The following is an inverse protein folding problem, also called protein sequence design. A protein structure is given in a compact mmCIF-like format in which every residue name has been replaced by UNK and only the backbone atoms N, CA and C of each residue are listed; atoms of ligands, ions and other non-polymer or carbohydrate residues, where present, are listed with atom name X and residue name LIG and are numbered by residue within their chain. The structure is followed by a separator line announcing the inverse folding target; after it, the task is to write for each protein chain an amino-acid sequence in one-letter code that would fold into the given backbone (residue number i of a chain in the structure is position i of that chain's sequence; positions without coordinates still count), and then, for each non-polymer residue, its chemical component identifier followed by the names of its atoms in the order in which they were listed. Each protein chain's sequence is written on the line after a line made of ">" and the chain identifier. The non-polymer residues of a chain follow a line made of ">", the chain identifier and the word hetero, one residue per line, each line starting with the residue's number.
data_IF_976926424502
#
_entry.id   IF_976926424502
#
_cell.length_a   1.000
_cell.length_b   1.000
_cell.length_c   1.000
_cell.angle_alpha   90.00
_cell.angle_beta   90.00
_cell.angle_gamma   90.00
#
_symmetry.space_group_name_H-M   'P 1'
#
loop_
_entity.id
_entity.type
_entity.pdbx_description
1 polymer ?
#
# COMPACT_ATOMS: atom_id res chain seq x y z
N UNK A 1 -0.75 -1.25 43.70
CA UNK A 1 -0.98 0.60 43.84
C UNK A 1 -1.18 0.98 42.75
N UNK A 2 -2.52 1.38 42.28
CA UNK A 2 -2.59 2.52 41.49
C UNK A 2 -1.82 3.97 41.83
N UNK A 3 -1.44 4.29 41.28
CA UNK A 3 -0.48 5.73 41.10
C UNK A 3 -1.61 7.15 40.86
N UNK A 4 -1.72 7.67 42.01
CA UNK A 4 -2.68 8.57 41.34
C UNK A 4 -1.43 9.87 41.20
N UNK A 5 -1.81 10.26 39.81
CA UNK A 5 -1.22 11.22 39.29
C UNK A 5 -2.36 12.39 39.35
N UNK A 6 -1.37 13.51 40.16
CA UNK A 6 -1.57 15.10 40.23
C UNK A 6 -1.21 15.57 39.02
N UNK A 7 -1.89 15.94 37.50
CA UNK A 7 -0.96 16.47 36.30
C UNK A 7 -0.99 17.93 36.76
N UNK A 8 0.53 18.37 36.67
CA UNK A 8 1.01 19.73 36.64
C UNK A 8 0.40 20.45 35.42
N UNK A 9 -0.89 21.08 35.37
CA UNK A 9 -1.21 22.81 35.00
C UNK A 9 -0.33 23.71 35.40
N UNK A 10 0.67 24.64 34.46
CA UNK A 10 0.86 26.19 34.78
C UNK A 10 0.03 27.01 34.64
N UNK A 11 -1.09 26.31 33.86
CA UNK A 11 -2.30 27.41 33.84
C UNK A 11 -3.83 27.09 34.08
N UNK A 12 -4.50 28.06 34.77
CA UNK A 12 -5.69 27.39 35.11
C UNK A 12 -6.65 27.15 34.16
N UNK A 13 -7.64 25.77 34.02
CA UNK A 13 -8.27 25.62 32.98
C UNK A 13 -9.26 26.52 33.06
N UNK A 14 -9.59 27.06 31.31
CA UNK A 14 -10.73 27.77 30.97
C UNK A 14 -12.26 27.08 31.87
N UNK A 15 -12.85 28.65 32.41
CA UNK A 15 -13.72 28.32 32.71
C UNK A 15 -14.45 27.85 32.54
N UNK A 16 -15.83 27.05 32.54
CA UNK A 16 -17.15 26.43 31.67
C UNK A 16 -18.01 27.20 31.22
N UNK A 17 -18.35 28.64 31.71
CA UNK A 17 -18.46 29.43 31.52
C UNK A 17 -17.97 30.20 30.10
N UNK A 18 -16.86 30.32 29.52
CA UNK A 18 -15.94 30.19 28.57
C UNK A 18 -16.34 29.35 27.17
N UNK A 19 -16.69 28.01 27.39
CA UNK A 19 -16.63 27.10 26.34
C UNK A 19 -18.35 27.54 25.87
N UNK A 20 -19.03 27.84 27.13
CA UNK A 20 -20.76 28.17 26.71
C UNK A 20 -21.16 29.17 25.74
N UNK A 21 -19.77 30.41 25.90
CA UNK A 21 -19.53 31.24 25.24
C UNK A 21 -19.14 31.39 23.79
N UNK A 22 -18.31 30.09 23.98
CA UNK A 22 -17.65 30.30 22.72
C UNK A 22 -18.71 28.69 21.50
N UNK A 23 -19.24 27.94 22.16
CA UNK A 23 -20.24 27.33 21.07
C UNK A 23 -21.60 28.21 20.87
N UNK A 24 -22.15 29.10 21.77
CA UNK A 24 -23.19 30.05 21.68
C UNK A 24 -22.08 30.84 19.99
N UNK A 25 -21.26 31.72 19.93
CA UNK A 25 -20.83 32.21 19.14
C UNK A 25 -20.44 31.30 17.67
N UNK A 26 -20.05 29.98 17.93
CA UNK A 26 -19.87 29.68 16.80
C UNK A 26 -21.79 29.32 16.08
N UNK A 27 -22.10 28.62 16.99
CA UNK A 27 -23.54 28.93 16.39
C UNK A 27 -24.50 30.37 15.96
N UNK A 28 -23.66 31.45 16.33
CA UNK A 28 -23.63 32.63 15.52
C UNK A 28 -23.02 32.92 14.56
N UNK A 29 -22.33 31.93 13.53
CA UNK A 29 -21.80 31.72 12.41
C UNK A 29 -20.37 32.11 12.57
N UNK A 30 -19.75 32.54 13.51
CA UNK A 30 -18.36 32.79 14.15
C UNK A 30 -17.70 31.43 13.84
N UNK A 31 -16.44 31.44 12.85
CA UNK A 31 -15.38 30.49 13.00
C UNK A 31 -14.82 29.86 13.95
N UNK A 32 -14.81 28.20 13.92
CA UNK A 32 -14.53 27.78 15.35
C UNK A 32 -12.89 28.21 15.87
N UNK A 33 -12.30 28.75 14.88
CA UNK A 33 -10.39 28.97 15.05
C UNK A 33 -10.82 30.10 15.87
N UNK A 34 -11.40 31.51 15.50
CA UNK A 34 -11.74 32.62 15.52
C UNK A 34 -12.24 32.70 17.22
N UNK A 35 -13.76 31.60 17.25
CA UNK A 35 -14.14 31.23 18.50
C UNK A 35 -13.24 30.93 19.57
N UNK A 36 -12.30 30.19 19.22
CA UNK A 36 -11.46 29.31 20.42
C UNK A 36 -10.30 30.61 20.77
N UNK A 37 -10.24 31.36 19.97
CA UNK A 37 -8.88 32.63 20.50
C UNK A 37 -9.60 33.41 20.84
N UNK A 38 -11.00 33.92 20.72
CA UNK A 38 -11.43 35.07 21.81
C UNK A 38 -12.02 34.51 23.14
N UNK A 39 -12.55 33.66 23.40
CA UNK A 39 -13.02 33.09 24.46
C UNK A 39 -11.91 32.30 25.37
N UNK A 40 -10.46 32.44 24.65
CA UNK A 40 -9.23 31.47 25.71
C UNK A 40 -9.62 30.02 25.30
N UNK A 41 -9.98 29.43 24.89
CA UNK A 41 -10.18 27.63 24.58
C UNK A 41 -9.57 27.40 23.67
N UNK A 42 -8.87 26.11 23.90
CA UNK A 42 -7.82 25.79 22.92
C UNK A 42 -9.20 24.60 21.58
N UNK A 43 -8.85 25.00 20.93
CA UNK A 43 -9.32 24.71 19.22
C UNK A 43 -9.96 23.11 19.35
N UNK A 44 -9.33 22.47 20.16
CA UNK A 44 -9.49 21.09 19.61
C UNK A 44 -10.75 20.64 20.68
N UNK A 45 -10.11 20.78 21.77
CA UNK A 45 -11.41 21.00 22.90
C UNK A 45 -13.04 21.36 22.51
N UNK A 46 -13.08 22.62 22.19
CA UNK A 46 -14.16 23.12 21.44
C UNK A 46 -14.52 22.52 20.23
N UNK A 47 -14.56 21.88 19.44
CA UNK A 47 -14.70 21.45 18.27
C UNK A 47 -15.14 19.98 18.94
N UNK A 48 -14.44 18.86 19.83
CA UNK A 48 -14.71 18.31 20.57
C UNK A 48 -16.42 18.33 21.13
N UNK A 49 -16.50 19.37 21.78
CA UNK A 49 -17.54 19.76 22.52
C UNK A 49 -18.77 19.98 21.66
N UNK A 50 -18.49 20.61 20.35
CA UNK A 50 -19.67 20.94 19.55
C UNK A 50 -20.43 19.70 18.90
N UNK A 51 -19.02 18.67 18.56
CA UNK A 51 -19.67 17.15 18.29
C UNK A 51 -20.45 16.60 19.02
N UNK A 52 -19.83 16.68 20.57
CA UNK A 52 -20.98 15.48 21.57
C UNK A 52 -22.51 16.62 21.37
N UNK A 53 -22.30 17.43 21.54
CA UNK A 53 -23.83 18.34 21.77
C UNK A 53 -24.86 18.11 20.25
N UNK A 54 -24.02 18.48 19.11
CA UNK A 54 -24.78 17.38 17.58
C UNK A 54 -25.13 16.19 18.13
N UNK A 55 -24.14 15.67 18.52
CA UNK A 55 -24.83 14.43 18.76
C UNK A 55 -25.97 14.09 19.38
N UNK A 56 -26.11 14.70 21.17
CA UNK A 56 -27.20 14.63 22.03
C UNK A 56 -28.20 15.33 21.26
N UNK A 57 -28.05 16.03 21.13
CA UNK A 57 -29.43 17.41 19.92
C UNK A 57 -30.00 16.22 18.98
N UNK A 58 -29.32 15.70 18.69
CA UNK A 58 -29.83 14.58 17.33
C UNK A 58 -30.39 13.30 18.22
N UNK A 59 -29.92 12.91 19.31
CA UNK A 59 -30.68 11.41 20.18
C UNK A 59 -31.80 12.06 20.79
N UNK A 60 -31.73 13.47 20.76
CA UNK A 60 -32.95 13.84 21.48
C UNK A 60 -34.35 13.73 20.81
N UNK A 61 -33.91 14.56 19.38
CA UNK A 61 -34.48 14.27 17.96
C UNK A 61 -35.66 13.10 17.68
N UNK A 62 -34.39 11.88 18.27
CA UNK A 62 -35.00 10.64 17.40
C UNK A 62 -34.47 10.45 16.21
N UNK A 63 -33.49 10.87 15.65
CA UNK A 63 -32.70 11.23 15.01
C UNK A 63 -31.77 10.11 14.82
N UNK A 64 -32.07 8.71 14.63
CA UNK A 64 -31.07 7.23 14.90
C UNK A 64 -30.42 7.64 13.29
N UNK A 65 -29.25 6.83 13.79
CA UNK A 65 -28.34 6.55 11.96
C UNK A 65 -29.38 6.07 11.19
N UNK A 66 -29.91 5.32 11.42
CA UNK A 66 -30.80 4.88 9.93
C UNK A 66 -32.17 6.10 9.49
N UNK A 67 -32.30 6.88 10.48
CA UNK A 67 -33.34 8.09 9.90
C UNK A 67 -32.37 9.41 9.07
N UNK A 68 -31.22 9.40 9.45
CA UNK A 68 -30.77 10.36 8.85
C UNK A 68 -29.81 9.77 7.14
N UNK A 69 -30.38 8.68 7.08
CA UNK A 69 -29.92 7.90 5.89
C UNK A 69 -31.50 7.79 4.92
N UNK A 70 -32.33 8.35 5.11
CA UNK A 70 -33.95 8.66 4.34
C UNK A 70 -33.75 9.27 3.26
N UNK A 71 -32.63 10.19 3.02
CA UNK A 71 -32.70 10.53 1.84
C UNK A 71 -31.87 9.44 0.84
N UNK A 72 -31.82 8.23 1.11
CA UNK A 72 -31.11 7.42 0.23
C UNK A 72 -31.98 6.42 0.32
N UNK A 73 -33.22 6.67 -0.09
CA UNK A 73 -34.50 5.63 -0.03
C UNK A 73 -33.69 3.89 -1.15
N UNK A 74 -34.25 2.97 -0.49
CA UNK A 74 -34.31 1.13 -1.05
C UNK A 74 -32.65 0.37 -0.19
N UNK A 75 -31.93 1.10 -0.46
CA UNK A 75 -30.56 0.30 0.06
C UNK A 75 -30.59 0.00 1.81
N UNK A 76 -30.77 0.21 2.51
CA UNK A 76 -30.92 -0.02 4.09
C UNK A 76 -31.64 -1.20 4.44
N UNK A 77 -33.04 -1.07 3.93
CA UNK A 77 -34.06 -1.88 4.33
C UNK A 77 -33.92 -3.49 3.32
N UNK A 78 -33.32 -3.58 2.40
CA UNK A 78 -33.21 -4.58 1.52
C UNK A 78 -31.69 -5.22 2.26
N UNK A 79 -30.26 -4.28 2.15
CA UNK A 79 -29.75 -4.81 2.82
C UNK A 79 -29.85 -5.25 4.61
N UNK A 80 -30.41 -4.52 5.03
CA UNK A 80 -30.75 -5.78 6.56
C UNK A 80 -31.10 -6.70 6.44
N UNK A 81 -32.40 -6.54 5.60
CA UNK A 81 -33.05 -8.11 5.37
C UNK A 81 -32.10 -9.01 5.03
N UNK A 82 -31.16 -8.67 3.88
CA UNK A 82 -30.55 -9.57 3.40
C UNK A 82 -29.32 -9.97 4.48
N UNK A 83 -28.98 -9.15 5.39
CA UNK A 83 -28.22 -9.62 6.66
C UNK A 83 -28.81 -10.20 7.67
N UNK A 84 -30.24 -10.41 7.97
CA UNK A 84 -30.98 -11.05 8.80
C UNK A 84 -30.85 -12.62 8.01
N UNK A 85 -31.22 -12.53 7.07
CA UNK A 85 -31.62 -13.98 5.89
C UNK A 85 -29.90 -14.55 5.94
N UNK A 86 -29.21 -14.11 5.84
CA UNK A 86 -27.41 -14.78 6.01
C UNK A 86 -27.20 -14.84 7.16
N UNK A 87 -27.64 -14.22 8.03
CA UNK A 87 -27.75 -14.91 9.47
C UNK A 87 -27.85 -15.96 9.79
N UNK A 88 -29.47 -16.08 9.52
CA UNK A 88 -30.35 -17.20 9.58
C UNK A 88 -29.67 -18.69 9.12
N UNK A 89 -29.46 -18.05 7.56
CA UNK A 89 -28.77 -19.24 6.57
C UNK A 89 -27.00 -19.76 7.24
N UNK A 90 -26.31 -18.63 7.99
CA UNK A 90 -24.63 -19.35 8.76
C UNK A 90 -25.42 -20.51 9.47
N UNK A 91 -25.93 -19.68 10.66
CA UNK A 91 -26.32 -20.67 11.74
C UNK A 91 -27.35 -22.09 11.44
N UNK A 92 -27.94 -21.80 10.29
CA UNK A 92 -28.30 -23.30 9.83
C UNK A 92 -26.81 -24.22 9.38
N UNK A 93 -26.09 -23.62 8.74
CA UNK A 93 -24.36 -24.31 8.14
C UNK A 93 -23.39 -24.14 9.48
N UNK A 94 -23.50 -24.31 10.75
CA UNK A 94 -22.84 -24.02 11.98
C UNK A 94 -21.36 -23.45 11.81
N UNK A 95 -21.63 -22.48 11.26
CA UNK A 95 -20.08 -21.52 10.88
C UNK A 95 -20.05 -20.78 12.39
N UNK A 96 -18.71 -20.75 12.85
CA UNK A 96 -18.49 -20.22 14.39
C UNK A 96 -18.27 -18.70 14.21
N UNK A 97 -17.92 -18.02 15.42
CA UNK A 97 -18.22 -16.85 15.36
C UNK A 97 -16.56 -15.84 14.90
N UNK A 98 -15.53 -17.02 15.05
CA UNK A 98 -14.10 -16.77 14.52
C UNK A 98 -13.96 -16.62 13.31
N UNK A 99 -15.14 -17.79 12.44
CA UNK A 99 -14.64 -17.48 11.00
C UNK A 99 -15.65 -15.80 10.12
N UNK A 100 -16.03 -15.11 11.29
CA UNK A 100 -16.95 -13.99 10.93
C UNK A 100 -16.10 -12.83 10.74
N UNK A 101 -14.70 -12.96 11.23
CA UNK A 101 -13.81 -11.60 11.07
C UNK A 101 -13.10 -11.77 9.80
N UNK A 102 -13.45 -12.17 9.25
CA UNK A 102 -12.85 -12.32 7.77
C UNK A 102 -13.18 -10.76 6.55
N UNK A 103 -12.83 -9.66 7.38
CA UNK A 103 -13.19 -8.67 6.39
C UNK A 103 -13.72 -8.58 5.42
N UNK A 104 -15.32 -8.77 5.66
CA UNK A 104 -16.13 -7.82 4.19
C UNK A 104 -15.73 -6.20 4.32
N UNK A 105 -15.10 -5.86 3.84
CA UNK A 105 -14.95 -4.18 3.19
C UNK A 105 -16.02 -4.23 2.14
N UNK A 106 -16.88 -2.57 2.50
CA UNK A 106 -17.53 -2.10 1.16
C UNK A 106 -17.30 -2.18 -0.09
N UNK A 107 -15.86 -2.90 -0.39
CA UNK A 107 -15.24 -2.86 -1.27
C UNK A 107 -14.92 -4.40 -2.39
N UNK A 108 -15.67 -5.30 -1.43
CA UNK A 108 -15.91 -7.05 -2.04
C UNK A 108 -16.95 -6.90 -3.25
N UNK A 109 -16.39 -6.20 -3.94
CA UNK A 109 -17.32 -6.14 -5.61
C UNK A 109 -16.15 -5.90 -6.41
N UNK A 110 -16.43 -7.74 -7.46
CA UNK A 110 -15.55 -7.81 -8.50
C UNK A 110 -14.01 -7.92 -8.14
N UNK A 111 -13.93 -9.20 -7.06
CA UNK A 111 -12.93 -9.94 -7.16
C UNK A 111 -12.16 -10.53 -8.49
N UNK A 112 -11.26 -9.78 -8.60
CA UNK A 112 -11.05 -10.39 -10.45
C UNK A 112 -10.16 -11.96 -10.15
N UNK A 113 -9.79 -12.51 -9.05
CA UNK A 113 -8.92 -13.49 -8.37
C UNK A 113 -9.83 -14.64 -7.92
N UNK A 114 -9.68 -15.14 -7.85
CA UNK A 114 -10.43 -16.35 -6.87
C UNK A 114 -9.43 -16.47 -5.14
N UNK A 115 -9.65 -17.10 -4.15
CA UNK A 115 -8.77 -16.80 -3.12
C UNK A 115 -7.23 -17.65 -3.29
N UNK A 116 -7.46 -19.07 -4.08
CA UNK A 116 -7.08 -19.68 -4.08
C UNK A 116 -5.42 -19.22 -5.23
N UNK A 117 -5.79 -18.34 -6.04
CA UNK A 117 -5.42 -17.64 -7.22
C UNK A 117 -4.59 -16.46 -6.59
N UNK A 118 -5.33 -15.52 -5.48
CA UNK A 118 -4.77 -14.90 -4.60
C UNK A 118 -3.68 -15.57 -3.71
N UNK A 119 -3.57 -16.68 -3.52
CA UNK A 119 -2.67 -16.90 -2.48
C UNK A 119 -1.55 -17.20 -3.03
N UNK A 120 -1.63 -17.68 -4.52
CA UNK A 120 -0.89 -17.94 -5.77
C UNK A 120 0.00 -16.96 -5.87
N UNK A 121 -0.63 -15.59 -6.54
CA UNK A 121 -0.18 -14.48 -6.85
C UNK A 121 0.93 -13.85 -5.71
N UNK A 122 0.29 -14.11 -4.75
CA UNK A 122 1.35 -13.30 -3.27
C UNK A 122 2.40 -14.13 -3.06
N UNK A 123 2.09 -15.49 -2.93
CA UNK A 123 3.51 -16.70 -3.05
C UNK A 123 4.50 -16.39 -4.66
N UNK A 124 3.48 -15.70 -5.43
CA UNK A 124 4.98 -15.53 -6.51
C UNK A 124 5.73 -14.38 -6.56
N UNK A 125 4.48 -13.14 -5.85
CA UNK A 125 5.22 -12.02 -5.81
C UNK A 125 6.36 -11.42 -4.59
N UNK A 126 6.25 -12.51 -3.41
CA UNK A 126 7.20 -13.07 -2.11
C UNK A 126 8.47 -13.73 -3.18
N UNK A 127 7.99 -14.59 -4.00
CA UNK A 127 9.14 -15.68 -4.76
C UNK A 127 10.03 -14.76 -5.53
N UNK A 128 9.42 -13.91 -6.29
CA UNK A 128 9.65 -12.61 -7.48
C UNK A 128 10.36 -11.74 -6.64
N UNK A 129 9.88 -11.27 -5.47
CA UNK A 129 10.57 -10.32 -4.43
C UNK A 129 11.96 -10.84 -4.01
N UNK A 130 11.99 -12.20 -3.35
CA UNK A 130 13.57 -13.03 -3.22
C UNK A 130 14.20 -13.00 -4.00
N UNK A 131 14.05 -13.27 -5.53
CA UNK A 131 14.82 -13.43 -6.26
C UNK A 131 15.08 -11.92 -6.87
N UNK A 132 14.38 -10.90 -7.02
CA UNK A 132 14.50 -9.50 -6.74
C UNK A 132 14.53 -8.74 -5.51
N UNK A 133 15.02 -9.48 -4.38
CA UNK A 133 15.75 -9.24 -3.59
C UNK A 133 17.34 -8.28 -4.35
N UNK A 134 17.07 -6.98 -4.46
CA UNK A 134 17.85 -6.17 -5.35
C UNK A 134 19.09 -5.84 -4.84
N UNK A 135 20.35 -6.44 -5.36
CA UNK A 135 21.37 -6.03 -4.32
C UNK A 135 21.34 -4.98 -3.58
N UNK A 136 21.83 -5.51 -2.28
CA UNK A 136 21.46 -4.40 -1.00
C UNK A 136 22.12 -3.00 -2.06
N UNK A 137 22.01 -1.51 -0.80
CA UNK A 137 22.52 -0.17 -1.38
C UNK A 137 24.45 -0.65 -1.44
N UNK A 138 24.63 -1.27 -0.51
CA UNK A 138 26.46 -2.04 -0.55
C UNK A 138 26.53 -2.38 -1.95
N UNK A 139 25.99 -3.68 -1.58
CA UNK A 139 26.56 -4.77 -2.69
C UNK A 139 26.46 -4.23 -4.05
N UNK A 140 24.88 -3.27 -4.71
CA UNK A 140 25.27 -2.37 -5.93
C UNK A 140 26.31 -1.88 -6.21
N UNK A 141 26.34 -0.77 -5.39
CA UNK A 141 27.54 0.00 -5.49
C UNK A 141 28.95 -0.81 -5.25
N UNK A 142 29.39 -1.87 -4.72
CA UNK A 142 30.50 -2.88 -4.91
C UNK A 142 30.50 -3.53 -5.73
N UNK A 143 29.34 -3.98 -6.56
CA UNK A 143 29.67 -4.35 -8.06
C UNK A 143 30.10 -3.14 -9.05
N UNK A 144 29.55 -2.12 -8.69
CA UNK A 144 29.76 -0.90 -9.62
C UNK A 144 31.42 -0.23 -9.48
N UNK A 145 31.84 -0.49 -8.29
CA UNK A 145 33.39 -0.28 -7.78
C UNK A 145 34.23 -1.20 -8.66
N UNK A 146 34.03 -2.54 -8.32
CA UNK A 146 34.53 -3.63 -8.82
C UNK A 146 34.34 -3.77 -10.21
N UNK A 147 33.08 -3.30 -10.95
CA UNK A 147 33.45 -3.20 -12.38
C UNK A 147 34.06 -2.47 -13.01
N UNK A 148 34.37 -1.01 -12.47
CA UNK A 148 35.27 0.63 -12.52
C UNK A 148 37.09 -0.23 -12.68
N UNK A 149 36.76 -0.62 -11.59
CA UNK A 149 38.31 -1.23 -11.17
C UNK A 149 38.95 -2.54 -12.63
N UNK A 150 37.62 -3.06 -12.88
CA UNK A 150 37.76 -4.24 -13.98
C UNK A 150 38.40 -3.31 -15.37
N UNK A 151 37.32 -2.77 -15.44
CA UNK A 151 37.83 -1.88 -16.60
C UNK A 151 38.75 -1.39 -16.79
N UNK A 152 39.48 -0.91 -15.97
CA UNK A 152 40.53 -0.09 -15.68
C UNK A 152 41.91 -0.69 -15.60
N UNK A 153 42.08 -1.95 -15.17
CA UNK A 153 42.95 -3.17 -15.07
C UNK A 153 42.76 -4.24 -15.49
N UNK A 154 42.76 -4.33 -16.91
CA UNK A 154 42.28 -5.84 -17.73
C UNK A 154 43.59 -6.49 -17.52
N UNK A 155 43.10 -7.84 -17.16
CA UNK A 155 44.24 -9.21 -17.24
C UNK A 155 45.04 -8.98 -15.90
N UNK A 156 44.43 -8.17 -14.90
CA UNK A 156 45.34 -8.03 -13.63
C UNK A 156 44.01 -9.12 -12.39
N UNK A 157 45.00 -9.87 -12.02
CA UNK A 157 43.91 -10.72 -10.70
C UNK A 157 44.23 -8.73 -10.03
N UNK A 158 42.81 -8.96 -9.02
CA UNK A 158 42.70 -8.21 -8.05
C UNK A 158 43.51 -9.08 -6.72
N UNK A 159 44.53 -7.88 -6.02
CA UNK A 159 45.05 -8.48 -4.77
C UNK A 159 44.39 -8.15 -3.49
N UNK A 160 44.53 -8.24 -2.44
CA UNK A 160 43.89 -8.09 -1.21
C UNK A 160 43.68 -6.65 -1.00
N UNK A 161 44.69 -5.56 -1.28
CA UNK A 161 44.90 -4.01 -1.55
C UNK A 161 43.59 -3.71 -1.83
N UNK A 162 43.66 -4.03 -3.58
CA UNK A 162 42.88 -3.49 -4.32
C UNK A 162 41.29 -3.89 -4.04
N UNK A 163 41.02 -5.22 -3.04
CA UNK A 163 39.59 -5.36 -2.83
C UNK A 163 39.76 -4.36 -1.46
N UNK A 164 40.37 -3.93 -0.85
CA UNK A 164 40.68 -3.06 0.43
C UNK A 164 39.56 -1.96 0.10
N UNK A 165 40.58 -1.16 -0.98
CA UNK A 165 40.16 -0.41 -1.95
C UNK A 165 38.82 0.18 -2.48
N UNK A 166 38.90 -1.15 -3.40
CA UNK A 166 37.22 -1.41 -3.67
C UNK A 166 35.91 -1.33 -2.94
N UNK A 167 36.21 -2.04 -1.80
CA UNK A 167 35.22 -1.75 -0.91
C UNK A 167 35.11 -0.26 -0.10
N UNK A 168 36.65 0.42 0.13
CA UNK A 168 36.25 1.47 0.96
C UNK A 168 35.51 2.45 -0.22
N UNK A 169 35.66 2.20 -1.49
CA UNK A 169 34.87 3.29 -2.34
C UNK A 169 33.37 2.98 -2.28
N UNK A 170 33.22 1.52 -2.06
CA UNK A 170 31.33 0.93 -2.18
C UNK A 170 30.90 1.77 -0.74
N UNK A 171 31.87 1.57 0.29
CA UNK A 171 31.15 1.88 1.71
C UNK A 171 31.47 3.34 1.44
N UNK A 172 31.99 4.26 1.48
CA UNK A 172 32.09 5.31 1.49
C UNK A 172 31.13 5.77 0.62
N UNK A 173 30.77 5.19 -0.69
CA UNK A 173 29.12 5.76 -1.19
C UNK A 173 27.82 5.18 -1.21
N UNK A 174 28.08 4.15 -0.25
CA UNK A 174 26.74 3.70 0.49
C UNK A 174 26.13 4.60 2.01
N UNK A 175 27.54 4.77 2.49
CA UNK A 175 27.27 5.15 4.68
C UNK A 175 27.47 6.70 4.27
N UNK A 176 28.05 7.35 3.31
CA UNK A 176 28.01 9.05 3.39
C UNK A 176 26.97 9.22 4.15
N UNK A 177 26.80 10.44 5.03
CA UNK A 177 25.96 11.17 5.57
C UNK A 177 25.36 12.30 4.35
N UNK A 178 25.64 12.20 3.15
CA UNK A 178 25.25 12.62 1.96
C UNK A 178 23.88 12.23 1.16
N UNK A 179 23.99 10.60 1.63
CA UNK A 179 23.29 9.59 1.26
C UNK A 179 21.63 10.25 2.32
N UNK A 180 21.20 11.06 1.66
CA UNK A 180 19.58 11.18 2.40
C UNK A 180 18.76 10.15 1.90
N UNK A 181 17.98 9.50 2.71
CA UNK A 181 16.83 8.81 2.29
C UNK A 181 15.42 9.56 1.14
N UNK A 182 15.67 8.60 -0.03
CA UNK A 182 14.80 9.47 -1.06
C UNK A 182 13.87 9.85 -0.54
N UNK A 183 13.01 10.87 -0.62
CA UNK A 183 11.70 11.60 -0.51
C UNK A 183 11.11 11.45 -1.21
N UNK A 184 9.84 11.69 -1.23
CA UNK A 184 8.80 11.19 -2.16
C UNK A 184 9.21 12.35 -3.22
N UNK A 185 9.07 13.59 -3.08
CA UNK A 185 9.44 14.30 -3.78
C UNK A 185 10.89 13.94 -5.18
N UNK A 186 11.88 13.81 -4.45
CA UNK A 186 12.81 13.35 -4.76
C UNK A 186 12.56 12.22 -6.08
N UNK A 187 11.72 10.87 -5.57
CA UNK A 187 11.21 9.93 -6.12
C UNK A 187 10.42 10.26 -7.59
N UNK A 188 9.62 11.73 -7.08
CA UNK A 188 9.03 12.39 -8.15
C UNK A 188 9.84 12.61 -9.16
N UNK A 189 10.98 13.13 -9.21
CA UNK A 189 12.15 13.82 -9.88
C UNK A 189 12.88 12.76 -10.81
N UNK A 190 12.80 11.72 -10.09
CA UNK A 190 13.68 10.56 -10.80
C UNK A 190 13.21 9.87 -11.61
N UNK A 191 11.53 9.57 -11.38
CA UNK A 191 10.48 9.18 -11.63
C UNK A 191 10.19 10.37 -13.16
N UNK A 192 10.31 11.34 -13.19
CA UNK A 192 9.93 12.62 -14.28
C UNK A 192 11.29 12.07 -15.61
N UNK A 193 12.41 12.27 -14.55
CA UNK A 193 13.68 12.19 -15.83
C UNK A 193 13.86 10.67 -16.59
N UNK A 194 13.52 9.63 -15.85
CA UNK A 194 12.36 8.22 -16.31
C UNK A 194 11.61 8.47 -17.34
N UNK A 195 10.64 9.20 -16.89
CA UNK A 195 9.57 9.27 -17.67
C UNK A 195 10.05 10.05 -19.09
N UNK A 196 10.41 11.30 -18.82
CA UNK A 196 10.79 12.06 -20.42
C UNK A 196 11.93 11.41 -21.01
N UNK A 197 12.86 10.49 -20.80
CA UNK A 197 13.53 10.02 -21.70
C UNK A 197 13.16 8.23 -21.84
N UNK A 198 12.24 7.72 -21.24
CA UNK A 198 11.27 6.59 -22.44
C UNK A 198 10.18 7.30 -22.63
N UNK A 199 9.32 7.78 -22.50
CA UNK A 199 8.26 7.90 -23.36
C UNK A 199 8.70 8.98 -24.11
N UNK A 200 9.63 9.00 -25.08
CA UNK A 200 10.25 9.78 -26.27
C UNK A 200 9.34 9.16 -27.04
N UNK A 201 8.84 9.70 -28.79
CA UNK A 201 7.99 9.62 -29.79
C UNK A 201 9.54 8.44 -30.21
N UNK A 202 10.62 8.44 -30.04
CA UNK A 202 12.38 7.83 -30.81
C UNK A 202 12.13 7.09 -30.61
N UNK A 203 11.69 6.11 -28.73
CA UNK A 203 11.75 5.07 -28.36
C UNK A 203 10.71 4.20 -28.37
N UNK A 204 9.44 5.14 -27.82
CA UNK A 204 8.37 4.52 -28.34
C UNK A 204 8.28 3.95 -29.52
N UNK A 205 8.58 4.74 -30.81
CA UNK A 205 8.94 4.07 -32.15
C UNK A 205 9.98 2.67 -32.64
N UNK A 206 11.01 2.50 -31.76
CA UNK A 206 12.23 1.41 -31.46
C UNK A 206 11.53 0.22 -30.93
N UNK A 207 10.89 0.67 -29.66
CA UNK A 207 10.01 -0.51 -29.28
C UNK A 207 8.97 -1.27 -30.19
N UNK A 208 8.16 -0.39 -31.30
CA UNK A 208 7.88 -0.93 -32.15
C UNK A 208 8.00 -1.91 -33.44
N UNK A 209 8.92 -0.99 -33.28
CA UNK A 209 10.02 -1.41 -34.37
C UNK A 209 10.71 -2.87 -34.26
N UNK A 210 10.63 -3.08 -32.92
CA UNK A 210 11.40 -4.29 -32.19
C UNK A 210 10.52 -5.55 -32.31
N UNK A 211 9.13 -5.08 -32.14
CA UNK A 211 8.39 -6.81 -31.73
C UNK A 211 7.51 -6.24 -33.44
N UNK A 212 8.32 -5.88 -34.47
CA UNK A 212 7.52 -5.75 -35.95
C UNK A 212 6.56 -5.08 -36.40
N UNK A 213 5.74 -4.27 -34.91
CA UNK A 213 4.30 -4.00 -35.30
C UNK A 213 4.34 -2.45 -36.13
N UNK A 214 5.67 -1.84 -35.84
CA UNK A 214 5.90 -0.80 -36.95
C UNK A 214 7.33 -0.46 -37.22
N UNK A 215 7.92 -0.38 -38.18
CA UNK A 215 6.83 -0.58 -39.35
C UNK A 215 6.43 -2.13 -39.39
N UNK A 216 5.38 -2.61 -40.56
CA UNK A 216 5.23 -4.29 -40.17
C UNK A 216 5.91 -5.20 -41.03
N UNK A 217 6.53 -6.04 -39.94
CA UNK A 217 7.50 -6.87 -40.15
C UNK A 217 7.51 -8.27 -39.78
N UNK A 218 6.70 -8.83 -40.33
CA UNK A 218 5.98 -10.63 -39.82
C UNK A 218 7.07 -11.57 -39.74
N UNK A 219 8.51 -11.27 -40.42
CA UNK A 219 9.54 -11.79 -40.24
C UNK A 219 10.51 -11.57 -39.46
N UNK A 220 10.03 -11.03 -38.05
CA UNK A 220 10.75 -9.94 -37.70
C UNK A 220 11.10 -11.20 -36.07
N UNK A 221 10.43 -12.35 -35.86
CA UNK A 221 10.58 -13.45 -35.29
C UNK A 221 11.20 -14.89 -35.73
N UNK A 222 12.31 -14.87 -35.17
CA UNK A 222 13.28 -16.08 -35.42
C UNK A 222 12.25 -17.85 -34.58
N UNK A 223 12.25 -18.64 -35.52
CA UNK A 223 11.51 -20.20 -34.51
C UNK A 223 12.24 -20.18 -32.94
N UNK A 224 13.45 -19.82 -32.90
CA UNK A 224 13.92 -19.68 -31.77
C UNK A 224 13.07 -19.39 -30.48
N UNK A 225 12.86 -17.63 -31.05
CA UNK A 225 12.07 -17.23 -30.11
C UNK A 225 10.74 -17.53 -29.24
N UNK A 226 10.18 -18.80 -30.53
CA UNK A 226 9.18 -19.46 -29.77
C UNK A 226 9.56 -20.70 -28.66
N UNK A 227 10.94 -20.67 -28.44
CA UNK A 227 11.61 -22.02 -27.70
C UNK A 227 10.27 -22.33 -26.10
N UNK A 228 9.74 -21.05 -25.62
CA UNK A 228 9.71 -21.26 -24.75
C UNK A 228 8.14 -21.48 -24.57
N UNK A 229 7.39 -21.19 -25.81
CA UNK A 229 6.29 -21.80 -25.87
C UNK A 229 6.28 -23.21 -25.96
N UNK A 230 7.41 -24.05 -26.59
CA UNK A 230 7.22 -25.53 -26.28
C UNK A 230 7.03 -26.01 -25.01
N UNK A 231 6.92 -25.91 -23.92
CA UNK A 231 7.10 -25.97 -22.56
C UNK A 231 5.63 -26.23 -21.69
N UNK A 232 4.68 -25.43 -22.68
CA UNK A 232 3.26 -25.39 -22.62
C UNK A 232 2.66 -26.29 -23.53
N UNK A 233 3.45 -26.58 -24.17
CA UNK A 233 2.91 -28.05 -24.95
C UNK A 233 3.15 -29.55 -24.24
N UNK A 234 3.51 -29.21 -23.70
CA UNK A 234 3.92 -31.03 -22.96
C UNK A 234 2.21 -31.29 -22.36
N UNK A 235 1.80 -32.70 -23.17
CA UNK A 235 1.02 -32.95 -22.47
C UNK A 235 0.71 -33.23 -21.56
N UNK A 236 -0.06 -33.37 -20.53
CA UNK A 236 -0.38 -33.74 -19.11
C UNK A 236 -0.31 -34.83 -18.73
N UNK A 237 0.57 -35.30 -18.04
CA UNK A 237 1.05 -36.33 -17.53
C UNK A 237 0.39 -37.29 -16.77
N UNK A 238 -0.45 -37.92 -17.99
CA UNK A 238 -2.13 -39.21 -17.39
C UNK A 238 -1.16 -40.04 -16.23
N UNK A 239 -1.27 -39.46 -15.00
CA UNK A 239 -0.64 -40.94 -14.08
C UNK A 239 -1.65 -41.80 -13.87
N UNK A 240 -1.57 -42.89 -14.57
CA UNK A 240 -2.04 -44.49 -14.42
C UNK A 240 -1.14 -44.78 -15.00
N UNK A 241 -0.68 -45.71 -13.97
CA UNK A 241 -0.06 -46.96 -13.93
C UNK A 241 0.54 -47.32 -12.71
N UNK A 242 -0.08 -47.51 -11.35
CA UNK A 242 0.06 -48.98 -10.48
C UNK A 242 1.53 -49.06 -10.25
N UNK A 243 2.40 -48.91 -9.22
CA UNK A 243 3.19 -49.86 -8.31
C UNK A 243 3.03 -51.07 -7.58
N UNK A 244 2.95 -51.93 -8.16
CA UNK A 244 2.65 -53.71 -7.92
C UNK A 244 3.63 -53.55 -6.60
N UNK A 245 3.04 -53.42 -5.44
CA UNK A 245 4.28 -54.15 -4.20
C UNK A 245 3.82 -55.48 -4.80
N UNK A 246 4.83 -56.41 -4.70
CA UNK A 246 5.29 -57.83 -4.74
C UNK A 246 6.29 -58.40 -4.22
N UNK A 247 5.81 -59.91 -3.66
CA UNK A 247 5.55 -59.91 -2.24
C UNK A 247 5.97 -59.67 -1.08
#
# INVERSE_FOLDING_TARGET
>A
MVRNYKRKRIEPAPGENNYANAIQAVAGGMGLRKAAAVYGVKHNTLFYRIKTESKVAAEERGETVANRLEYSGIYFTLFYRIKTESKVAAEERGETVANRLEYSGIYFTSQVFTTTEEELLVKYILKSSTINYGLTRYQSRYAVALNDWIISNPGKAATIHDLAMIVNVAYQSTFTIKNKAATIHDLAMIVNVAYQSTFTIKNIIEGFRKTGIWPLNKLIFSDNDYDCAFVTDQSEVTELQTEKRTP
#
